data_IF_813862421811
#
_entry.id   IF_813862421811
#
_cell.length_a   1.000
_cell.length_b   1.000
_cell.length_c   1.000
_cell.angle_alpha   90.00
_cell.angle_beta   90.00
_cell.angle_gamma   90.00
#
_symmetry.space_group_name_H-M   'P 1'
#
loop_
_entity.id
_entity.type
_entity.pdbx_description
1 polymer ?
#
# COMPACT_ATOMS: atom_id res chain seq x y z
N UNK A 1 2.96 7.76 -12.21
CA UNK A 1 2.07 7.37 -12.79
C UNK A 1 0.63 7.11 -11.60
N UNK A 2 -0.40 7.72 -11.83
CA UNK A 2 -1.32 7.68 -11.06
C UNK A 2 -2.21 6.73 -10.47
N UNK A 3 -1.99 5.22 -11.46
CA UNK A 3 -2.37 3.95 -10.61
C UNK A 3 -1.43 3.52 -10.47
N UNK A 4 -0.17 3.57 -10.19
CA UNK A 4 0.69 2.99 -9.86
C UNK A 4 0.89 3.63 -8.60
N UNK A 5 0.95 5.01 -7.98
CA UNK A 5 0.85 5.94 -7.16
C UNK A 5 0.10 5.33 -5.92
N UNK A 6 -1.33 5.11 -5.98
CA UNK A 6 -2.40 4.53 -5.56
C UNK A 6 -2.17 3.31 -4.63
N UNK A 7 -1.41 2.43 -5.45
CA UNK A 7 -1.29 1.02 -5.14
C UNK A 7 -0.22 0.64 -4.30
N UNK A 8 1.14 1.68 -4.53
CA UNK A 8 2.53 1.78 -4.23
C UNK A 8 1.90 2.10 -2.64
N UNK A 9 1.42 3.36 -2.03
CA UNK A 9 0.55 4.02 -1.12
C UNK A 9 0.10 2.49 -0.41
N UNK A 10 -0.91 1.24 -0.53
CA UNK A 10 -1.50 0.78 -0.01
C UNK A 10 -0.53 0.06 0.14
N UNK A 11 0.32 -0.64 -0.31
CA UNK A 11 1.71 -1.79 -0.78
C UNK A 11 2.27 -1.05 0.84
N UNK A 12 2.70 0.41 0.64
CA UNK A 12 3.83 0.49 2.00
C UNK A 12 2.61 0.96 3.23
N UNK A 13 1.59 1.18 3.46
CA UNK A 13 0.56 1.16 4.52
C UNK A 13 0.56 -0.27 5.09
N UNK A 14 0.21 -1.19 4.16
CA UNK A 14 0.39 -2.75 4.65
C UNK A 14 1.52 -3.19 5.08
N UNK A 15 3.00 -2.86 4.50
CA UNK A 15 4.21 -3.23 4.85
C UNK A 15 4.54 -2.68 6.40
N UNK A 16 4.13 -1.48 6.66
CA UNK A 16 4.05 -0.24 7.53
C UNK A 16 3.32 -1.35 9.08
N UNK A 17 1.77 -2.14 8.58
CA UNK A 17 1.62 -2.85 9.78
C UNK A 17 2.00 -4.00 9.56
N UNK A 18 2.22 -5.17 8.89
CA UNK A 18 2.88 -5.50 9.23
C UNK A 18 4.09 -5.95 10.17
N UNK A 19 5.33 -4.95 9.52
CA UNK A 19 6.61 -4.08 10.72
C UNK A 19 5.47 -4.33 12.47
N UNK A 20 4.52 -2.92 12.32
CA UNK A 20 3.94 -2.99 13.68
C UNK A 20 3.79 -4.35 14.79
N UNK A 21 2.81 -5.22 13.97
CA UNK A 21 2.65 -6.30 14.77
C UNK A 21 3.88 -7.42 14.54
N UNK A 22 4.98 -7.71 13.64
CA UNK A 22 5.55 -8.35 13.96
C UNK A 22 6.94 -7.58 15.53
N UNK A 23 6.90 -6.60 15.35
CA UNK A 23 6.96 -5.53 16.35
C UNK A 23 6.57 -5.62 18.19
N UNK A 24 5.19 -6.21 17.55
CA UNK A 24 4.44 -6.25 19.16
C UNK A 24 4.71 -7.57 19.50
N UNK A 25 4.90 -8.72 18.89
CA UNK A 25 5.06 -10.16 19.13
C UNK A 25 6.59 -10.41 19.50
N UNK A 26 7.08 -10.46 18.47
CA UNK A 26 9.04 -11.19 19.16
C UNK A 26 9.98 -10.79 17.98
N UNK A 27 10.07 -9.06 18.07
CA UNK A 27 11.21 -8.18 17.42
C UNK A 27 12.64 -9.06 17.34
N UNK A 28 13.35 -9.90 18.08
CA UNK A 28 14.41 -10.39 17.56
C UNK A 28 13.98 -11.60 16.73
N UNK A 29 13.00 -12.84 17.18
CA UNK A 29 12.59 -14.28 16.67
C UNK A 29 12.36 -13.26 14.65
N UNK A 30 11.94 -12.63 15.17
CA UNK A 30 11.86 -11.73 13.32
C UNK A 30 12.36 -10.63 12.57
N UNK A 31 13.41 -10.67 13.15
CA UNK A 31 14.72 -9.75 12.79
C UNK A 31 14.86 -9.53 11.31
N UNK A 32 14.92 -10.75 10.78
CA UNK A 32 15.31 -10.89 9.33
C UNK A 32 14.47 -10.75 8.50
N UNK A 33 13.04 -10.80 9.01
CA UNK A 33 11.46 -10.73 7.97
C UNK A 33 11.31 -9.12 8.15
N UNK A 34 11.48 -8.41 9.50
CA UNK A 34 11.14 -7.21 9.65
C UNK A 34 12.34 -6.30 8.98
N UNK A 35 13.57 -6.70 8.83
CA UNK A 35 14.70 -6.31 7.97
C UNK A 35 13.96 -6.20 6.14
N UNK A 36 13.63 -7.15 6.11
CA UNK A 36 12.78 -7.49 5.01
C UNK A 36 11.95 -6.29 4.40
N UNK A 37 11.02 -6.94 5.30
CA UNK A 37 9.77 -5.88 5.10
C UNK A 37 9.46 -4.08 5.35
N UNK A 38 10.86 -3.86 6.04
CA UNK A 38 11.18 -2.49 6.20
C UNK A 38 11.98 -2.16 4.69
N UNK A 39 12.60 -3.10 4.34
CA UNK A 39 13.09 -2.20 3.02
C UNK A 39 12.56 -2.35 1.65
N UNK A 40 11.77 -3.69 1.81
CA UNK A 40 10.49 -3.27 0.52
C UNK A 40 9.23 -2.14 0.89
N UNK A 41 8.96 -1.94 2.41
CA UNK A 41 8.17 -0.17 2.29
C UNK A 41 8.96 0.69 2.14
N UNK A 42 9.90 0.71 2.07
CA UNK A 42 10.87 2.28 2.22
C UNK A 42 11.31 2.55 0.22
N UNK A 43 11.49 0.82 -0.11
CA UNK A 43 11.42 1.05 -1.83
C UNK A 43 10.25 1.68 -2.41
N UNK A 44 9.14 0.48 -1.79
CA UNK A 44 7.76 1.59 -2.50
C UNK A 44 7.13 3.22 -2.02
N UNK A 45 7.76 3.42 -1.06
CA UNK A 45 7.50 5.12 -0.56
C UNK A 45 8.78 5.64 -1.40
N UNK A 46 9.87 4.93 -2.06
CA UNK A 46 10.59 5.69 -2.69
C UNK A 46 9.99 5.91 -4.36
N UNK A 47 9.23 4.64 -4.75
CA UNK A 47 8.47 4.74 -5.75
C UNK A 47 7.22 5.83 -5.99
N UNK A 48 6.84 5.69 -4.71
CA UNK A 48 5.65 6.40 -4.17
C UNK A 48 6.31 8.37 -4.69
N UNK A 49 7.05 8.58 -3.95
CA UNK A 49 7.86 10.05 -4.06
C UNK A 49 7.93 10.23 -5.51
N UNK A 50 8.93 8.99 -6.23
CA UNK A 50 9.45 8.99 -8.10
C UNK A 50 7.48 9.72 -8.56
N UNK A 51 6.54 8.67 -8.53
CA UNK A 51 5.69 8.84 -8.90
C UNK A 51 4.41 10.11 -8.46
N UNK A 52 4.85 10.55 -7.65
CA UNK A 52 4.43 11.93 -7.16
C UNK A 52 5.10 13.44 -8.32
N UNK A 53 6.53 12.82 -8.02
CA UNK A 53 7.11 14.17 -8.54
C UNK A 53 6.94 13.92 -10.01
N UNK A 54 6.56 12.73 -10.53
CA UNK A 54 6.62 13.19 -11.89
C UNK A 54 4.99 12.90 -12.18
N UNK A 55 4.58 14.10 -11.68
CA UNK A 55 3.17 14.24 -12.42
C UNK A 55 2.29 13.59 -11.98
N UNK A 56 2.03 12.56 -10.91
CA UNK A 56 1.09 11.44 -10.63
C UNK A 56 -0.01 12.08 -10.13
N UNK A 57 0.26 12.87 -9.27
CA UNK A 57 -0.76 13.58 -8.73
C UNK A 57 -1.84 14.78 -9.49
N UNK A 58 -1.05 15.18 -10.96
CA UNK A 58 -1.60 15.82 -11.62
C UNK A 58 -2.81 15.38 -12.90
N UNK A 59 -3.27 14.06 -12.78
CA UNK A 59 -3.91 13.76 -13.46
C UNK A 59 -5.12 13.85 -13.12
N UNK A 60 -6.04 14.57 -13.97
CA UNK A 60 -7.48 15.16 -13.76
C UNK A 60 -8.28 13.92 -13.39
N UNK A 61 -8.98 14.23 -11.97
CA UNK A 61 -9.63 13.26 -11.71
C UNK A 61 -9.23 11.76 -11.16
N UNK A 62 -7.99 11.88 -10.40
CA UNK A 62 -7.06 11.20 -9.51
C UNK A 62 -7.96 10.33 -8.15
N UNK A 63 -8.41 11.23 -7.50
CA UNK A 63 -9.68 10.80 -6.50
C UNK A 63 -10.59 10.17 -6.88
N UNK A 64 -11.08 10.45 -8.10
CA UNK A 64 -12.44 9.93 -8.53
C UNK A 64 -11.94 8.49 -8.98
N UNK A 65 -10.84 8.18 -9.38
CA UNK A 65 -10.70 6.62 -9.94
C UNK A 65 -9.90 5.93 -8.72
N UNK A 66 -9.34 6.50 -7.58
CA UNK A 66 -8.60 5.42 -6.37
C UNK A 66 -10.50 5.39 -5.76
N UNK A 67 -10.95 6.56 -5.54
CA UNK A 67 -12.52 5.65 -4.68
C UNK A 67 -13.34 4.91 -5.42
N UNK A 68 -12.94 5.03 -7.34
CA UNK A 68 -13.70 3.84 -8.03
C UNK A 68 -13.50 2.34 -7.70
N UNK A 69 -11.81 2.18 -7.86
CA UNK A 69 -11.24 1.01 -7.48
C UNK A 69 -11.77 0.66 -6.41
N UNK A 70 -11.34 1.17 -5.02
CA UNK A 70 -11.74 0.91 -3.92
C UNK A 70 -12.99 0.42 -3.36
N UNK A 71 -13.80 1.32 -4.16
CA UNK A 71 -15.65 0.77 -3.93
C UNK A 71 -15.48 -0.65 -4.84
N UNK A 72 -15.08 -0.75 -5.77
CA UNK A 72 -15.60 -1.85 -6.74
C UNK A 72 -14.60 -2.82 -5.95
N UNK A 73 -13.35 -2.87 -5.09
CA UNK A 73 -12.66 -4.47 -4.46
C UNK A 73 -13.63 -4.24 -2.92
N UNK A 74 -14.00 -3.35 -2.66
CA UNK A 74 -15.16 -3.24 -1.07
C UNK A 74 -16.13 -4.16 -1.86
N UNK A 75 -17.06 -3.98 -3.22
CA UNK A 75 -17.81 -4.65 -3.77
C UNK A 75 -18.10 -5.96 -3.40
N UNK A 76 -17.09 -6.80 -4.41
CA UNK A 76 -16.47 -7.65 -4.44
C UNK A 76 -15.92 -8.80 -3.11
N UNK A 77 -15.43 -8.05 -1.87
CA UNK A 77 -15.07 -8.69 -1.13
C UNK A 77 -16.57 -9.14 -0.02
N UNK A 78 -17.67 -7.82 -0.44
CA UNK A 78 -18.90 -8.14 0.23
C UNK A 78 -19.57 -9.42 -0.63
N UNK A 79 -19.46 -9.16 -2.05
CA UNK A 79 -20.42 -10.08 -2.58
C UNK A 79 -20.30 -11.59 -2.33
N UNK A 80 -18.59 -11.62 -2.14
CA UNK A 80 -17.49 -12.72 -1.72
C UNK A 80 -18.47 -13.71 -0.12
N UNK A 81 -18.07 -12.28 0.47
CA UNK A 81 -18.35 -13.13 1.89
C UNK A 81 -20.20 -13.70 2.53
N UNK A 82 -20.68 -13.00 1.29
CA UNK A 82 -22.53 -13.38 1.01
C UNK A 82 -22.68 -14.74 0.19
N UNK A 83 -21.86 -15.17 -0.07
CA UNK A 83 -22.08 -16.54 -1.02
C UNK A 83 -21.93 -17.70 0.26
#
# INVERSE_FOLDING_TARGET
MACTTAVEELIAEHYNQQIMELLEDDPEAHAQLLETLTKLRDDEMHHYDVGVENDGLKAPKYDTLKWLIQSGCKGAIWLAERL
#
